data_IF_095586460102
#
_entry.id   IF_095586460102
#
_cell.length_a   1.000
_cell.length_b   1.000
_cell.length_c   1.000
_cell.angle_alpha   90.00
_cell.angle_beta   90.00
_cell.angle_gamma   90.00
#
_symmetry.space_group_name_H-M   'P 1'
#
loop_
_entity.id
_entity.type
_entity.pdbx_description
1 polymer ?
#
# COMPACT_ATOMS: atom_id res chain seq x y z
N UNK A 1 15.54 -21.09 21.21
CA UNK A 1 14.34 -20.03 21.07
C UNK A 1 15.43 -19.98 19.57
N UNK A 2 14.36 -19.53 18.28
CA UNK A 2 14.53 -19.13 16.99
C UNK A 2 15.46 -17.76 17.00
N UNK A 3 16.80 -17.70 16.33
CA UNK A 3 17.14 -16.16 16.36
C UNK A 3 15.81 -15.19 15.88
N UNK A 4 15.23 -14.28 15.81
CA UNK A 4 14.07 -14.03 15.03
C UNK A 4 15.04 -12.38 14.92
N UNK A 5 14.59 -12.58 13.54
CA UNK A 5 15.44 -10.90 12.75
C UNK A 5 14.91 -10.15 13.33
N UNK A 6 15.36 -8.69 13.99
CA UNK A 6 14.32 -7.62 14.42
C UNK A 6 14.50 -6.96 13.37
N UNK A 7 13.23 -6.49 12.35
CA UNK A 7 13.36 -5.32 11.20
C UNK A 7 13.26 -4.30 11.92
N UNK A 8 13.33 -3.19 11.26
CA UNK A 8 13.44 -1.77 11.05
C UNK A 8 12.46 -1.11 11.20
N UNK A 9 11.92 0.03 12.27
CA UNK A 9 10.96 0.38 11.66
C UNK A 9 10.93 1.06 9.92
N UNK A 10 11.97 1.50 8.74
CA UNK A 10 11.95 1.76 8.01
C UNK A 10 11.80 0.16 6.96
N UNK A 11 11.86 -0.69 7.74
CA UNK A 11 12.08 -1.85 6.90
C UNK A 11 10.20 -2.36 6.71
N UNK A 12 9.80 -2.29 8.38
CA UNK A 12 8.26 -2.54 8.30
C UNK A 12 7.20 -1.57 7.53
N UNK A 13 7.55 -0.14 7.32
CA UNK A 13 6.78 0.87 7.08
C UNK A 13 6.87 0.61 5.45
N UNK A 14 8.14 -0.45 4.49
CA UNK A 14 8.89 -0.62 3.42
C UNK A 14 7.57 -2.01 2.91
N UNK A 15 7.77 -2.80 3.53
CA UNK A 15 7.10 -4.23 3.53
C UNK A 15 5.82 -3.95 3.70
N UNK A 16 5.21 -2.96 4.76
CA UNK A 16 3.90 -2.28 4.46
C UNK A 16 3.09 -2.01 3.00
N UNK A 17 4.29 -0.86 2.41
CA UNK A 17 3.72 -0.28 1.67
C UNK A 17 4.09 -1.05 0.22
N UNK A 18 4.82 -1.95 0.07
CA UNK A 18 4.86 -2.98 -1.09
C UNK A 18 3.48 -4.19 -0.52
N UNK A 19 3.46 -4.62 0.18
CA UNK A 19 2.21 -4.98 0.44
C UNK A 19 0.84 -5.05 0.12
N UNK A 20 0.66 -3.20 -0.04
CA UNK A 20 -0.76 -2.48 -0.32
C UNK A 20 -0.40 -2.55 -2.05
N UNK A 21 0.36 -2.51 -2.26
CA UNK A 21 0.48 -2.35 -4.15
C UNK A 21 0.28 -3.88 -4.60
N UNK A 22 0.51 -4.97 -3.64
CA UNK A 22 0.84 -6.36 -4.36
C UNK A 22 -1.27 -6.59 -3.80
N UNK A 23 -1.77 -6.24 -3.06
CA UNK A 23 -2.87 -6.25 -2.54
C UNK A 23 -4.06 -5.58 -3.78
N UNK A 24 -3.44 -4.73 -3.57
CA UNK A 24 -4.52 -3.87 -5.06
C UNK A 24 -4.30 -4.47 -6.54
N UNK A 25 -2.70 -4.79 -6.80
CA UNK A 25 -2.64 -5.61 -8.07
C UNK A 25 -3.51 -7.12 -7.89
N UNK A 26 -3.66 -7.41 -7.19
CA UNK A 26 -4.10 -8.54 -6.87
C UNK A 26 -6.00 -8.69 -7.02
N UNK A 27 -6.55 -7.67 -6.38
CA UNK A 27 -7.64 -7.32 -6.71
C UNK A 27 -8.27 -6.49 -7.37
N UNK A 28 -7.11 -5.79 -8.73
CA UNK A 28 -7.82 -5.24 -9.39
C UNK A 28 -7.39 -6.39 -11.15
N UNK A 29 -6.50 -7.27 -10.85
CA UNK A 29 -6.08 -8.40 -11.75
C UNK A 29 -5.02 -7.38 -13.11
N UNK A 30 -4.33 -6.87 -12.49
CA UNK A 30 -3.25 -6.18 -13.22
C UNK A 30 -1.65 -6.29 -12.69
N UNK A 31 -0.52 -6.31 -13.13
CA UNK A 31 0.71 -6.11 -12.90
C UNK A 31 1.21 -4.92 -11.57
N UNK A 32 1.80 -5.39 -10.44
CA UNK A 32 1.74 -5.04 -9.35
C UNK A 32 3.25 -3.42 -9.82
N UNK A 33 3.86 -3.25 -10.89
CA UNK A 33 4.40 -2.58 -11.44
C UNK A 33 3.48 -1.38 -12.04
N UNK A 34 2.37 -1.67 -12.69
CA UNK A 34 1.53 -0.64 -13.03
C UNK A 34 0.32 -0.58 -11.78
N UNK A 35 0.02 -1.06 -11.15
CA UNK A 35 -0.60 -0.05 -9.68
C UNK A 35 0.47 0.93 -9.21
N UNK A 36 2.03 0.25 -9.17
CA UNK A 36 2.68 0.89 -8.18
C UNK A 36 2.90 2.42 -9.27
N UNK A 37 2.95 2.43 -10.39
CA UNK A 37 3.04 3.64 -11.68
C UNK A 37 1.92 4.24 -11.50
N UNK A 38 0.76 3.81 -11.56
CA UNK A 38 -0.32 4.56 -10.77
C UNK A 38 -0.48 5.18 -9.32
N UNK A 39 -0.45 4.28 -8.45
CA UNK A 39 -0.52 4.98 -6.87
C UNK A 39 0.76 6.37 -6.51
N UNK A 40 2.04 6.05 -7.85
CA UNK A 40 2.84 7.03 -7.62
C UNK A 40 2.65 8.16 -8.45
N UNK A 41 2.20 7.83 -9.43
CA UNK A 41 1.26 9.01 -10.73
C UNK A 41 0.52 9.92 -9.66
N UNK A 42 -0.68 9.40 -8.81
CA UNK A 42 -1.51 10.34 -7.95
C UNK A 42 -0.80 10.49 -6.69
N UNK A 43 0.56 10.16 -6.17
CA UNK A 43 1.01 11.34 -5.13
C UNK A 43 0.71 10.21 -3.76
N UNK A 44 -0.17 8.77 -4.40
CA UNK A 44 -0.91 7.88 -2.96
C UNK A 44 0.11 7.03 -1.92
N UNK A 45 1.67 6.85 -2.69
CA UNK A 45 2.71 6.41 -1.70
C UNK A 45 3.01 7.45 -0.68
N UNK A 46 3.13 8.20 -1.12
CA UNK A 46 4.02 9.73 -0.41
C UNK A 46 3.21 10.23 0.68
N UNK A 47 2.05 10.20 -0.40
CA UNK A 47 1.08 11.33 0.86
C UNK A 47 0.00 10.81 1.38
N UNK A 48 -0.24 8.92 0.84
CA UNK A 48 -1.39 8.35 1.88
C UNK A 48 -0.57 7.05 2.69
N UNK A 49 -0.47 6.34 1.99
CA UNK A 49 0.52 4.97 2.41
C UNK A 49 1.94 5.13 3.78
N UNK A 50 2.59 5.88 3.55
CA UNK A 50 3.69 6.14 4.53
C UNK A 50 3.13 6.99 5.10
N UNK A 51 2.84 8.01 5.15
CA UNK A 51 2.39 9.02 6.62
C UNK A 51 1.26 8.83 7.72
N UNK A 52 0.78 7.56 7.02
CA UNK A 52 -0.32 6.77 7.55
C UNK A 52 -0.38 5.36 8.00
N UNK A 53 1.38 4.94 7.84
CA UNK A 53 1.30 3.60 8.28
C UNK A 53 0.63 3.31 9.10
N UNK A 54 0.84 4.07 10.74
CA UNK A 54 1.00 3.87 12.00
C UNK A 54 -1.03 3.33 12.49
N UNK A 55 -1.72 3.82 11.47
CA UNK A 55 -3.14 3.54 11.29
C UNK A 55 -3.80 2.73 10.47
N UNK A 56 -3.16 2.28 9.15
CA UNK A 56 -3.66 1.54 8.19
C UNK A 56 -3.19 0.48 8.43
N UNK A 57 -1.91 -0.34 9.18
CA UNK A 57 -1.15 -1.40 9.78
C UNK A 57 -2.26 -2.01 10.94
N UNK A 58 -2.96 -1.66 11.82
CA UNK A 58 -3.58 -2.17 12.45
C UNK A 58 -5.17 -2.84 11.99
N UNK A 59 -5.59 -1.93 10.84
CA UNK A 59 -6.57 -2.82 9.91
C UNK A 59 -6.54 -4.05 9.56
N UNK A 60 -7.71 -4.20 8.78
CA UNK A 60 -7.46 -5.80 8.14
C UNK A 60 -6.86 -5.49 6.66
N UNK A 61 -6.49 -6.86 6.24
CA UNK A 61 -5.77 -6.83 4.68
C UNK A 61 -7.38 -6.56 3.81
N UNK A 62 -8.04 -7.11 3.95
CA UNK A 62 -9.25 -7.00 2.76
C UNK A 62 -9.51 -5.60 3.02
N UNK A 63 -9.78 -4.90 4.49
CA UNK A 63 -10.57 -3.79 4.60
C UNK A 63 -9.18 -2.43 3.85
N UNK A 64 -8.12 -2.32 4.63
CA UNK A 64 -7.39 -1.63 3.71
C UNK A 64 -7.03 -1.67 2.27
N UNK A 65 -7.12 -2.90 1.42
CA UNK A 65 -6.85 -2.96 0.06
C UNK A 65 -7.86 -2.68 -0.60
N UNK A 66 -9.43 -2.81 0.08
CA UNK A 66 -10.71 -2.22 -0.32
C UNK A 66 -10.50 -0.93 -0.91
N UNK A 67 -10.07 0.08 0.84
CA UNK A 67 -9.60 1.57 0.52
C UNK A 67 -9.17 2.02 -0.56
N UNK A 68 -8.06 0.84 -0.35
CA UNK A 68 -6.51 1.80 -1.41
C UNK A 68 -7.12 1.77 -3.00
N UNK A 69 -7.66 0.72 -3.30
CA UNK A 69 -8.54 0.25 -4.66
C UNK A 69 -9.32 1.59 -5.07
N UNK A 70 -10.40 1.66 -4.09
CA UNK A 70 -11.63 3.14 -4.41
C UNK A 70 -10.74 4.41 -4.25
N UNK A 71 -9.41 4.90 -3.24
CA UNK A 71 -8.77 6.09 -3.41
C UNK A 71 -8.16 6.32 -4.69
N UNK A 72 -7.53 4.63 -5.08
CA UNK A 72 -6.97 5.49 -6.21
C UNK A 72 -7.70 5.58 -7.30
N UNK A 73 -8.88 5.18 -7.50
CA UNK A 73 -9.76 5.17 -8.67
C UNK A 73 -10.48 6.56 -8.71
N UNK A 74 -10.51 6.96 -7.30
CA UNK A 74 -11.19 8.49 -7.03
C UNK A 74 -9.98 9.51 -7.38
N UNK A 75 -8.60 9.61 -6.89
CA UNK A 75 -7.78 10.31 -7.21
C UNK A 75 -7.60 10.59 -8.49
N UNK A 76 -7.81 9.18 -9.60
CA UNK A 76 -7.10 9.08 -10.66
C UNK A 76 -8.43 9.94 -11.53
N UNK A 77 -9.57 10.28 -11.34
CA UNK A 77 -10.67 10.93 -11.57
C UNK A 77 -10.97 12.43 -11.63
N UNK A 78 -9.77 12.73 -10.57
CA UNK A 78 -9.55 14.03 -10.36
C UNK A 78 -8.78 14.89 -10.93
N UNK A 79 -7.65 13.71 -11.74
CA UNK A 79 -7.13 14.43 -12.48
C UNK A 79 -6.76 14.80 -14.27
#
# INVERSE_FOLDING_TARGET
MKNLIELSHTELILSFAASCIEGVARKLGIPYQEVFARMKRVGMIENYILPYYDTLHTESREHVTDNMVECLITWEAKR
#
